data_IF_440269318339
#
_entry.id   IF_440269318339
#
_cell.length_a   1.000
_cell.length_b   1.000
_cell.length_c   1.000
_cell.angle_alpha   90.00
_cell.angle_beta   90.00
_cell.angle_gamma   90.00
#
_symmetry.space_group_name_H-M   'P 1'
#
loop_
_entity.id
_entity.type
_entity.pdbx_description
1 polymer ?
#
# COMPACT_ATOMS: atom_id res chain seq x y z
N UNK A 1 4.58 -2.85 -13.63
CA UNK A 1 3.66 -3.61 -13.31
C UNK A 1 3.78 -4.90 -13.97
N UNK A 2 3.78 -6.21 -13.07
CA UNK A 2 3.29 -7.17 -13.80
C UNK A 2 1.43 -7.54 -13.61
N UNK A 3 1.06 -7.91 -14.37
CA UNK A 3 -0.65 -8.31 -14.07
C UNK A 3 -0.99 -10.01 -14.52
N UNK A 4 -1.37 -10.83 -13.77
CA UNK A 4 -1.61 -11.87 -14.29
C UNK A 4 -3.35 -12.28 -14.08
N UNK A 5 -4.25 -12.04 -14.34
CA UNK A 5 -5.63 -11.72 -14.18
C UNK A 5 -5.89 -11.83 -12.66
N UNK A 6 -5.15 -12.83 -11.74
CA UNK A 6 -6.13 -12.76 -10.68
C UNK A 6 -4.73 -12.14 -9.24
N UNK A 7 -3.80 -11.88 -10.05
CA UNK A 7 -2.63 -10.99 -9.39
C UNK A 7 -1.85 -9.69 -9.63
N UNK A 8 -1.37 -9.11 -9.23
CA UNK A 8 -0.71 -7.89 -9.50
C UNK A 8 0.54 -7.52 -8.84
N UNK A 9 1.97 -7.10 -9.37
CA UNK A 9 2.79 -6.92 -8.80
C UNK A 9 3.18 -5.49 -8.88
N UNK A 10 3.30 -4.66 -7.75
CA UNK A 10 3.46 -3.25 -8.21
C UNK A 10 5.11 -2.55 -7.56
N UNK A 11 5.80 -1.98 -8.53
CA UNK A 11 6.47 -1.81 -7.85
C UNK A 11 6.35 -0.31 -6.97
N UNK A 12 6.98 -0.52 -5.94
CA UNK A 12 6.92 0.87 -4.85
C UNK A 12 8.58 1.39 -4.87
N UNK A 13 8.68 2.77 -5.59
CA UNK A 13 9.90 3.69 -5.72
C UNK A 13 10.92 2.33 -5.98
N UNK A 14 10.26 1.84 -6.72
CA UNK A 14 12.36 0.82 -6.94
C UNK A 14 12.64 0.35 -5.22
N UNK A 15 11.71 0.54 -4.32
CA UNK A 15 12.66 0.02 -3.01
C UNK A 15 11.53 -1.24 -2.21
N UNK A 16 10.38 -1.16 -3.03
CA UNK A 16 9.79 -2.49 -2.21
C UNK A 16 8.38 -2.75 -3.63
N UNK A 17 8.20 -4.49 -3.12
CA UNK A 17 7.40 -4.50 -4.28
C UNK A 17 5.87 -5.08 -3.09
N UNK A 18 5.02 -4.54 -3.42
CA UNK A 18 3.60 -4.85 -3.36
C UNK A 18 2.81 -5.54 -3.76
N UNK A 19 2.37 -6.46 -4.28
CA UNK A 19 1.84 -8.07 -4.31
C UNK A 19 0.17 -7.82 -3.76
N UNK A 20 -0.93 -7.31 -4.72
CA UNK A 20 -2.46 -7.28 -4.82
C UNK A 20 -2.66 -9.06 -5.28
N UNK A 21 -3.47 -9.68 -4.56
CA UNK A 21 -4.18 -10.89 -5.24
C UNK A 21 -5.76 -10.66 -5.22
N UNK A 22 -6.53 -10.84 -6.26
CA UNK A 22 -7.70 -11.06 -6.61
C UNK A 22 -8.57 -11.71 -5.38
N UNK A 23 -9.33 -11.62 -4.45
CA UNK A 23 -9.94 -12.41 -3.30
C UNK A 23 -10.43 -13.68 -4.14
N UNK A 24 -10.10 -14.39 -2.78
CA UNK A 24 -10.44 -16.35 -3.30
C UNK A 24 -9.65 -16.82 -3.99
N UNK A 25 -8.82 -16.36 -5.01
CA UNK A 25 -7.73 -16.89 -5.53
C UNK A 25 -6.49 -17.20 -4.84
N UNK A 26 -5.40 -17.98 -5.19
CA UNK A 26 -4.37 -18.29 -4.87
C UNK A 26 -3.15 -17.68 -5.72
N UNK A 27 -2.22 -17.72 -5.46
CA UNK A 27 -1.23 -17.52 -6.27
C UNK A 27 -0.10 -18.28 -5.79
N UNK A 28 1.03 -19.24 -7.05
CA UNK A 28 1.70 -20.05 -6.67
C UNK A 28 1.60 -21.39 -7.70
N UNK A 29 2.66 -21.94 -7.87
CA UNK A 29 3.03 -23.33 -8.97
C UNK A 29 4.03 -23.45 -9.18
N UNK A 30 4.06 -24.23 -10.07
CA UNK A 30 5.75 -24.83 -10.51
C UNK A 30 6.20 -24.05 -11.58
N UNK A 31 6.99 -23.73 -11.47
CA UNK A 31 8.02 -22.84 -12.95
C UNK A 31 8.92 -23.72 -13.18
N UNK A 32 9.68 -23.32 -14.15
CA UNK A 32 10.84 -23.59 -14.43
C UNK A 32 12.02 -23.43 -13.59
N UNK A 33 12.39 -22.37 -12.46
CA UNK A 33 13.75 -22.36 -12.04
C UNK A 33 12.91 -23.04 -10.24
N UNK A 34 11.74 -23.42 -9.86
CA UNK A 34 11.25 -23.94 -8.78
C UNK A 34 9.74 -23.37 -8.41
N UNK A 35 9.44 -24.11 -7.58
CA UNK A 35 8.18 -24.21 -6.84
C UNK A 35 8.23 -22.58 -5.72
N UNK A 36 6.95 -21.91 -6.33
CA UNK A 36 6.63 -21.21 -5.51
C UNK A 36 5.09 -21.66 -4.46
N UNK A 37 4.98 -21.79 -3.44
CA UNK A 37 4.31 -22.01 -2.49
C UNK A 37 2.71 -21.14 -2.72
N UNK A 38 1.93 -21.85 -2.81
CA UNK A 38 0.64 -21.06 -2.72
C UNK A 38 0.47 -19.89 -1.83
N UNK A 39 0.58 -19.02 -1.83
CA UNK A 39 -0.17 -17.79 -1.47
C UNK A 39 -1.33 -16.51 -1.62
N UNK A 40 -1.93 -15.62 -0.95
CA UNK A 40 -2.52 -15.01 -1.20
C UNK A 40 -3.30 -14.45 0.05
N UNK A 41 -4.60 -13.55 -0.27
CA UNK A 41 -5.12 -12.74 0.75
C UNK A 41 -6.16 -12.81 1.15
N UNK A 42 -6.81 -12.39 2.62
CA UNK A 42 -8.26 -12.52 2.60
C UNK A 42 -8.94 -11.27 3.52
N UNK A 43 -9.62 -10.67 3.73
CA UNK A 43 -10.16 -9.96 4.60
C UNK A 43 -9.56 -8.39 4.32
N UNK A 44 -9.45 -7.58 5.17
CA UNK A 44 -8.75 -6.46 4.82
C UNK A 44 -7.39 -5.93 5.02
N UNK A 45 -6.12 -5.26 4.64
CA UNK A 45 -4.71 -4.89 5.31
C UNK A 45 -4.81 -3.91 5.50
N UNK A 46 -3.77 -3.57 6.09
CA UNK A 46 -3.28 -2.20 6.50
C UNK A 46 -1.67 -1.85 5.82
N UNK A 47 -2.05 -1.20 5.11
CA UNK A 47 -0.54 -0.85 3.70
C UNK A 47 -0.52 1.02 4.49
N UNK A 48 0.88 0.86 4.54
CA UNK A 48 1.74 2.14 4.91
C UNK A 48 2.37 2.40 3.49
N UNK A 49 2.38 3.20 2.68
CA UNK A 49 3.67 4.13 2.33
C UNK A 49 4.24 5.20 2.51
N UNK A 50 5.51 5.01 2.45
CA UNK A 50 6.65 6.17 2.90
C UNK A 50 6.17 7.27 2.00
N UNK A 51 6.46 8.32 2.61
CA UNK A 51 6.98 9.74 1.72
C UNK A 51 7.41 10.62 2.58
N UNK A 52 7.83 11.72 1.57
CA UNK A 52 8.29 12.48 2.48
C UNK A 52 7.38 13.57 3.11
N UNK A 53 7.39 14.78 3.97
CA UNK A 53 6.94 15.93 4.28
C UNK A 53 6.25 16.75 3.07
N UNK A 54 7.53 17.16 2.52
CA UNK A 54 7.44 17.88 1.46
C UNK A 54 6.49 17.72 0.44
N UNK A 55 6.32 16.12 0.15
CA UNK A 55 5.44 15.42 -0.58
C UNK A 55 3.77 15.25 -0.44
N UNK A 56 3.59 14.87 1.05
CA UNK A 56 2.77 15.00 1.69
C UNK A 56 1.40 15.80 0.81
N UNK A 57 1.48 16.85 0.83
CA UNK A 57 -0.07 18.01 0.36
C UNK A 57 -0.18 17.32 -0.82
N UNK A 58 1.10 17.20 -1.96
CA UNK A 58 0.91 17.02 -3.14
C UNK A 58 0.01 15.33 -3.11
N UNK A 59 0.00 14.04 -2.06
CA UNK A 59 -0.54 13.50 -1.74
C UNK A 59 -2.37 13.62 -1.56
N UNK A 60 -2.14 14.43 -0.77
CA UNK A 60 -3.92 14.60 -0.35
C UNK A 60 -4.67 15.21 -1.31
N UNK A 61 -4.03 16.28 -2.48
CA UNK A 61 -4.56 17.15 -3.64
C UNK A 61 -4.85 16.01 -4.25
N UNK A 62 -4.07 14.85 -4.76
CA UNK A 62 -4.48 13.76 -5.62
C UNK A 62 -5.65 12.81 -5.21
N UNK A 63 -5.66 12.49 -3.78
CA UNK A 63 -6.77 11.78 -3.16
C UNK A 63 -8.21 11.91 -3.65
N UNK A 64 -8.04 13.99 -3.19
CA UNK A 64 -9.40 14.68 -3.54
C UNK A 64 -9.28 14.66 -4.53
N UNK A 65 -8.79 14.84 -6.16
CA UNK A 65 -8.98 14.92 -7.13
C UNK A 65 -9.50 13.38 -7.74
N UNK A 66 -8.79 12.27 -6.93
CA UNK A 66 -9.49 10.77 -7.20
C UNK A 66 -11.14 10.65 -6.50
N UNK A 67 -11.20 11.76 -5.75
CA UNK A 67 -12.42 11.71 -4.75
C UNK A 67 -12.51 10.37 -3.75
N UNK A 68 -11.07 10.46 -3.07
CA UNK A 68 -10.86 9.49 -2.14
C UNK A 68 -10.72 9.90 -0.81
N UNK A 69 -11.61 10.33 -0.14
CA UNK A 69 -11.85 10.73 1.29
C UNK A 69 -10.77 10.19 2.00
N UNK A 70 -10.20 11.08 2.58
CA UNK A 70 -9.18 11.13 3.85
C UNK A 70 -10.14 10.54 5.03
N UNK A 71 -9.96 9.78 5.49
CA UNK A 71 -10.77 9.25 6.83
C UNK A 71 -10.04 9.97 8.13
N UNK A 72 -8.56 9.73 7.95
CA UNK A 72 -8.19 10.87 9.38
C UNK A 72 -6.49 11.44 8.86
N UNK A 73 -6.08 12.46 9.47
CA UNK A 73 -5.21 13.04 9.26
C UNK A 73 -4.41 13.00 11.11
N UNK A 74 -3.41 12.79 10.92
CA UNK A 74 -2.67 13.76 12.84
C UNK A 74 -1.17 13.29 12.89
N UNK A 75 -0.59 14.73 13.76
CA UNK A 75 0.84 14.41 13.66
C UNK A 75 1.25 13.61 14.71
N UNK A 76 2.03 12.55 14.71
CA UNK A 76 2.64 12.21 16.03
C UNK A 76 3.11 12.67 17.14
N UNK A 77 3.28 12.87 18.03
CA UNK A 77 4.23 13.46 19.30
C UNK A 77 6.12 13.48 18.80
N UNK A 78 6.14 12.36 18.32
CA UNK A 78 8.01 12.26 17.45
C UNK A 78 7.59 12.82 16.22
N UNK A 79 6.42 13.84 16.09
CA UNK A 79 6.63 14.61 14.74
C UNK A 79 6.52 14.45 13.59
N UNK A 80 6.21 12.93 12.84
CA UNK A 80 5.93 12.70 11.59
C UNK A 80 4.21 12.39 11.60
N UNK A 81 4.05 12.83 10.29
CA UNK A 81 2.42 12.79 9.90
C UNK A 81 2.00 11.25 9.23
N UNK A 82 0.90 11.20 9.40
CA UNK A 82 -0.16 9.86 9.04
C UNK A 82 -0.98 10.53 8.11
N UNK A 83 -1.61 9.81 6.94
CA UNK A 83 -2.80 10.05 6.21
C UNK A 83 -3.33 8.67 5.86
N UNK A 84 -4.57 8.46 6.23
CA UNK A 84 -5.51 7.21 6.15
C UNK A 84 -6.32 7.20 5.39
N UNK A 85 -6.35 6.35 4.15
CA UNK A 85 -7.87 6.74 3.09
C UNK A 85 -7.79 4.99 2.87
N UNK A 86 -9.13 4.88 2.23
CA UNK A 86 -9.34 3.33 1.34
C UNK A 86 -9.25 3.50 0.28
N UNK A 87 -8.71 2.02 -0.06
CA UNK A 87 -8.84 1.22 -1.45
C UNK A 87 -10.34 0.89 -1.66
N UNK A 88 -10.86 0.52 -2.98
CA UNK A 88 -12.01 0.41 -3.72
C UNK A 88 -12.42 -1.06 -2.80
N UNK A 89 -11.45 -1.83 -2.33
CA UNK A 89 -11.53 -3.31 -1.80
C UNK A 89 -11.69 -2.76 -0.15
N UNK A 90 -11.63 -1.31 0.50
CA UNK A 90 -11.41 -1.37 2.08
C UNK A 90 -10.33 -1.76 2.51
N UNK A 91 -9.36 -1.75 2.04
CA UNK A 91 -7.99 -2.37 2.53
C UNK A 91 -7.33 -0.44 3.55
N UNK A 92 -6.88 -0.44 4.42
CA UNK A 92 -6.73 0.87 5.18
C UNK A 92 -5.22 0.96 4.70
N UNK A 93 -5.24 2.08 3.72
CA UNK A 93 -3.76 2.88 3.11
C UNK A 93 -3.43 3.60 4.22
N UNK A 94 -2.12 4.09 4.54
CA UNK A 94 -1.49 5.28 4.86
C UNK A 94 -0.62 5.87 3.93
N UNK A 95 -0.19 7.08 4.08
CA UNK A 95 0.85 8.22 4.08
C UNK A 95 1.56 8.36 4.93
N UNK A 96 2.48 8.04 5.37
CA UNK A 96 3.48 8.16 6.03
C UNK A 96 4.60 9.18 6.44
N UNK A 97 4.91 10.02 7.22
CA UNK A 97 6.20 10.53 6.95
C UNK A 97 7.05 10.30 7.48
N UNK A 98 8.58 10.63 7.98
CA UNK A 98 9.79 10.51 8.73
C UNK A 98 9.11 10.90 9.92
N UNK A 99 9.89 9.72 11.26
CA UNK A 99 9.63 10.09 12.65
C UNK A 99 7.96 9.68 13.09
N UNK A 100 7.18 9.08 12.02
CA UNK A 100 6.03 7.69 12.41
C UNK A 100 6.67 6.43 13.15
N UNK A 101 7.87 6.21 12.65
CA UNK A 101 8.44 4.99 13.02
C UNK A 101 9.92 5.55 13.61
N UNK A 102 10.75 5.01 14.21
CA UNK A 102 12.32 5.04 14.59
C UNK A 102 12.38 4.65 13.31
N UNK A 103 12.57 3.69 12.66
CA UNK A 103 12.66 2.90 11.62
C UNK A 103 13.08 3.83 10.42
N UNK A 104 11.98 4.55 10.32
CA UNK A 104 11.23 5.64 8.97
C UNK A 104 11.40 7.55 9.68
#
# INVERSE_FOLDING_TARGET
MVNEGHFCALDVAGRSVLLIFCRGHQHGGQMACGRIPPHGGTGTSHIGFSTTEADLPAWETRLAEWSIPVESKFTWPTGGTSVFFRDPDGHLLEFLTPRVWPTY
#
